data_IF_786637600423
#
_entry.id   IF_786637600423
#
_cell.length_a   1.000
_cell.length_b   1.000
_cell.length_c   1.000
_cell.angle_alpha   90.00
_cell.angle_beta   90.00
_cell.angle_gamma   90.00
#
_symmetry.space_group_name_H-M   'P 1'
#
loop_
_entity.id
_entity.type
_entity.pdbx_description
1 polymer ?
#
# COMPACT_ATOMS: atom_id res chain seq x y z
N UNK A 1 -35.79 -61.87 30.67
CA UNK A 1 -34.36 -61.25 30.17
C UNK A 1 -34.40 -59.89 29.96
N UNK A 2 -33.79 -59.32 31.14
CA UNK A 2 -34.10 -57.85 30.92
C UNK A 2 -32.51 -58.01 30.39
N UNK A 3 -31.99 -56.85 28.88
CA UNK A 3 -30.99 -56.70 28.85
C UNK A 3 -29.98 -55.41 29.49
N UNK A 4 -29.03 -55.67 30.17
CA UNK A 4 -28.47 -54.30 30.41
C UNK A 4 -28.89 -53.34 29.68
N UNK A 5 -29.09 -52.00 30.32
CA UNK A 5 -28.98 -50.57 29.11
C UNK A 5 -27.68 -50.38 28.92
N UNK A 6 -27.22 -50.22 27.46
CA UNK A 6 -26.21 -49.96 27.33
C UNK A 6 -26.03 -48.26 27.70
N UNK A 7 -25.32 -47.97 28.52
CA UNK A 7 -24.62 -46.76 28.66
C UNK A 7 -24.37 -45.93 27.77
N UNK A 8 -25.34 -44.78 26.87
CA UNK A 8 -24.94 -44.07 25.97
C UNK A 8 -24.25 -42.88 26.38
N UNK A 9 -22.95 -42.49 26.21
CA UNK A 9 -22.29 -41.70 26.79
C UNK A 9 -22.91 -40.61 25.75
N UNK A 10 -23.25 -39.63 26.22
CA UNK A 10 -23.49 -38.51 25.06
C UNK A 10 -22.49 -37.41 25.32
N UNK A 11 -21.86 -37.04 24.48
CA UNK A 11 -20.81 -36.34 23.81
C UNK A 11 -21.25 -34.83 23.55
N UNK A 12 -21.64 -34.20 24.68
CA UNK A 12 -22.35 -32.72 24.56
C UNK A 12 -20.85 -32.14 23.92
N UNK A 13 -21.01 -31.85 22.08
CA UNK A 13 -19.85 -31.01 21.94
C UNK A 13 -19.89 -29.65 22.02
N UNK A 14 -19.36 -28.79 23.01
CA UNK A 14 -19.58 -27.47 23.25
C UNK A 14 -18.78 -26.75 21.87
N UNK A 15 -19.00 -25.87 20.60
CA UNK A 15 -18.64 -25.54 19.79
C UNK A 15 -18.04 -23.95 20.84
N UNK A 16 -16.46 -23.65 21.26
CA UNK A 16 -16.51 -22.70 21.23
C UNK A 16 -17.17 -21.31 20.24
N UNK A 17 -17.81 -20.12 20.87
CA UNK A 17 -18.30 -19.42 19.31
C UNK A 17 -17.04 -18.94 19.08
N UNK A 18 -17.08 -18.81 17.62
CA UNK A 18 -15.74 -18.41 16.92
C UNK A 18 -15.65 -16.73 17.73
N UNK A 19 -14.15 -16.34 17.88
CA UNK A 19 -14.33 -15.08 18.02
C UNK A 19 -14.87 -13.89 16.80
N UNK A 20 -14.92 -12.56 17.66
CA UNK A 20 -15.31 -12.05 17.13
C UNK A 20 -14.09 -11.23 15.97
N UNK A 21 -14.91 -11.25 14.39
CA UNK A 21 -13.91 -10.96 13.28
C UNK A 21 -13.78 -9.54 14.04
N UNK A 22 -11.89 -9.25 13.78
CA UNK A 22 -11.34 -7.97 13.81
C UNK A 22 -10.80 -7.04 12.44
N UNK A 23 -10.86 -5.98 11.85
CA UNK A 23 -9.90 -5.66 11.21
C UNK A 23 -8.99 -4.65 11.73
N UNK A 24 -7.56 -4.48 11.66
CA UNK A 24 -7.14 -2.92 12.14
C UNK A 24 -6.48 -2.58 10.55
N UNK A 25 -6.73 -1.00 10.64
CA UNK A 25 -5.94 -0.48 9.78
C UNK A 25 -5.55 0.76 10.66
N UNK A 26 -4.51 1.53 10.70
CA UNK A 26 -3.86 2.32 11.23
C UNK A 26 -2.61 3.03 10.80
N UNK A 27 -3.24 4.34 10.25
CA UNK A 27 -1.48 5.02 9.51
C UNK A 27 -0.99 5.55 11.45
N UNK A 28 0.83 5.21 10.57
CA UNK A 28 1.70 5.68 11.74
C UNK A 28 2.16 6.89 11.59
N UNK A 29 1.94 7.51 10.10
CA UNK A 29 3.08 9.04 9.73
C UNK A 29 1.89 9.99 9.59
N UNK A 30 2.13 11.15 9.07
CA UNK A 30 1.73 12.19 8.77
C UNK A 30 0.60 12.02 7.56
N UNK A 31 -0.43 12.05 6.93
CA UNK A 31 -1.15 12.01 6.12
C UNK A 31 -1.03 12.94 5.09
N UNK A 32 0.25 14.01 5.20
CA UNK A 32 -0.10 15.32 4.31
C UNK A 32 1.68 15.23 4.16
N UNK A 33 1.71 15.27 2.77
CA UNK A 33 3.45 15.24 2.30
C UNK A 33 3.60 16.18 1.53
N UNK A 34 4.57 16.58 1.28
CA UNK A 34 5.22 17.47 0.23
C UNK A 34 6.84 16.80 -0.80
N UNK A 35 7.07 17.21 -1.96
CA UNK A 35 8.28 16.72 -2.67
C UNK A 35 8.78 17.68 -2.50
N UNK A 36 8.70 18.87 -2.07
CA UNK A 36 9.43 20.27 -1.74
C UNK A 36 9.42 21.25 -3.73
N UNK A 37 10.36 21.79 -3.92
CA UNK A 37 10.63 22.14 -5.06
C UNK A 37 11.16 20.66 -6.19
N UNK A 38 10.46 20.90 -7.22
CA UNK A 38 10.98 19.82 -8.22
C UNK A 38 11.70 20.38 -9.21
N UNK A 39 12.67 19.56 -9.86
CA UNK A 39 14.13 19.55 -10.36
C UNK A 39 13.73 18.80 -11.48
N UNK A 40 14.21 18.96 -12.77
CA UNK A 40 14.09 18.23 -14.04
C UNK A 40 16.01 17.29 -13.98
N UNK A 41 16.38 17.91 -12.83
CA UNK A 41 17.99 17.03 -13.19
C UNK A 41 18.02 15.84 -11.55
N UNK A 42 17.14 16.09 -10.96
CA UNK A 42 17.11 15.20 -9.82
C UNK A 42 15.82 14.57 -9.22
N UNK A 43 15.64 13.54 -9.05
CA UNK A 43 14.09 12.95 -8.44
C UNK A 43 13.67 13.42 -6.73
N UNK A 44 12.54 13.44 -6.65
CA UNK A 44 11.97 13.80 -5.29
C UNK A 44 10.54 12.60 -5.12
N UNK A 45 11.72 12.55 -3.62
CA UNK A 45 10.55 11.69 -2.88
C UNK A 45 9.64 12.16 -2.18
N UNK A 46 8.47 12.23 -1.63
CA UNK A 46 7.38 12.76 -0.90
C UNK A 46 7.93 11.75 0.92
N UNK A 47 8.27 13.45 1.20
CA UNK A 47 8.18 13.88 2.76
C UNK A 47 8.19 15.01 3.76
N UNK A 48 7.62 15.34 4.74
CA UNK A 48 7.74 16.31 5.80
C UNK A 48 8.11 17.91 4.89
N UNK A 49 8.94 18.04 4.11
CA UNK A 49 9.65 18.94 3.62
C UNK A 49 9.95 18.19 2.23
N UNK A 50 9.91 17.03 1.12
CA UNK A 50 10.62 16.62 0.43
C UNK A 50 11.75 16.23 0.70
N UNK A 51 12.17 14.93 0.14
CA UNK A 51 13.71 14.65 -0.63
C UNK A 51 14.20 14.77 -1.37
N UNK A 52 15.68 14.89 -1.58
CA UNK A 52 16.50 14.24 -2.70
C UNK A 52 16.54 12.77 -2.71
N UNK A 53 16.97 12.13 -1.34
CA UNK A 53 16.63 10.56 -1.34
C UNK A 53 15.40 9.91 -0.96
N UNK A 54 15.49 8.96 -1.39
CA UNK A 54 14.05 7.98 -0.99
C UNK A 54 13.49 7.68 0.07
N UNK A 55 12.39 8.34 0.21
CA UNK A 55 11.85 8.16 1.59
C UNK A 55 10.25 7.43 1.32
N UNK A 56 9.85 6.55 2.42
CA UNK A 56 8.39 6.28 3.08
C UNK A 56 7.90 6.87 3.82
N UNK A 57 7.29 7.96 2.85
CA UNK A 57 6.50 8.76 3.34
C UNK A 57 4.94 8.54 4.25
N UNK A 58 4.65 7.07 3.96
CA UNK A 58 3.70 6.77 4.76
C UNK A 58 3.84 5.21 5.09
N UNK A 59 3.44 5.24 6.30
CA UNK A 59 3.34 3.61 7.12
C UNK A 59 1.97 3.22 7.82
N UNK A 60 1.70 1.99 6.95
CA UNK A 60 0.33 1.70 7.20
C UNK A 60 0.31 0.39 8.67
N UNK A 61 -0.06 -0.15 8.96
CA UNK A 61 -0.40 -1.07 9.87
C UNK A 61 -1.37 -1.91 9.97
N UNK A 62 -1.70 -3.23 9.30
CA UNK A 62 -2.53 -3.66 9.00
C UNK A 62 -3.01 -5.47 9.44
N UNK A 63 -3.81 -5.50 10.89
CA UNK A 63 -3.94 -6.77 11.23
C UNK A 63 -5.34 -7.26 11.13
N UNK A 64 -5.50 -8.42 10.83
CA UNK A 64 -7.04 -9.01 10.70
C UNK A 64 -7.24 -10.41 11.16
N UNK A 65 -8.24 -11.37 11.96
CA UNK A 65 -8.42 -12.84 11.97
C UNK A 65 -9.23 -13.37 10.90
N UNK A 66 -9.81 -12.25 10.26
CA UNK A 66 -10.59 -12.71 9.17
C UNK A 66 -9.95 -13.65 8.09
N UNK A 67 -10.60 -15.39 8.22
CA UNK A 67 -10.19 -16.19 7.39
C UNK A 67 -9.14 -16.00 6.19
N UNK A 68 -9.46 -15.36 5.44
CA UNK A 68 -8.98 -15.31 4.26
C UNK A 68 -8.07 -13.85 3.79
N UNK A 69 -7.72 -13.17 4.72
CA UNK A 69 -7.01 -12.43 5.37
C UNK A 69 -7.70 -10.66 4.94
N UNK A 70 -6.97 -10.46 4.33
CA UNK A 70 -7.39 -8.97 3.91
C UNK A 70 -6.91 -8.51 1.83
N UNK A 71 -7.59 -7.44 1.62
CA UNK A 71 -7.12 -6.57 0.80
C UNK A 71 -6.33 -5.36 1.01
N UNK A 72 -5.29 -4.60 0.79
CA UNK A 72 -5.27 -3.35 0.74
C UNK A 72 -5.19 -2.91 -0.86
N UNK A 73 -6.26 -1.75 -0.74
CA UNK A 73 -6.22 -1.24 -2.68
C UNK A 73 -5.69 0.30 -2.59
N UNK A 74 -5.49 1.27 -3.38
CA UNK A 74 -5.31 2.64 -3.80
C UNK A 74 -6.28 3.36 -4.47
N UNK A 75 -6.79 4.36 -4.57
CA UNK A 75 -6.77 5.21 -5.76
C UNK A 75 -6.22 6.49 -5.78
N UNK A 76 -6.32 7.41 -6.77
CA UNK A 76 -6.15 8.59 -7.15
C UNK A 76 -5.26 8.94 -8.70
N UNK A 77 -5.55 10.17 -8.27
CA UNK A 77 -4.88 10.90 -10.25
C UNK A 77 -3.81 10.69 -9.42
N UNK A 78 -2.59 11.26 -10.53
CA UNK A 78 -1.45 11.68 -10.63
C UNK A 78 -1.43 13.37 -10.39
N UNK A 79 -0.02 13.60 -10.05
CA UNK A 79 0.05 15.02 -9.69
C UNK A 79 -0.49 15.73 -10.61
N UNK A 80 -1.45 16.91 -10.35
CA UNK A 80 -1.85 18.09 -11.14
C UNK A 80 -1.61 19.43 -11.01
N UNK A 81 -1.42 20.54 -11.76
CA UNK A 81 -1.62 21.44 -11.53
C UNK A 81 -2.66 21.95 -12.11
N UNK A 82 -4.26 22.69 -11.91
CA UNK A 82 -4.72 22.96 -12.73
C UNK A 82 -5.29 21.86 -14.12
N UNK A 83 -4.84 22.01 -15.43
CA UNK A 83 -5.13 20.95 -16.57
C UNK A 83 -3.25 20.43 -16.51
N UNK A 84 -2.54 21.16 -15.92
CA UNK A 84 -1.07 20.23 -16.49
C UNK A 84 -1.00 18.90 -15.17
N UNK A 85 -0.40 18.43 -15.79
CA UNK A 85 -0.20 16.69 -15.15
C UNK A 85 1.17 16.71 -14.95
N UNK A 86 1.78 16.06 -14.01
CA UNK A 86 2.71 15.02 -14.05
C UNK A 86 2.70 13.84 -14.53
N UNK A 87 3.17 13.09 -15.65
CA UNK A 87 2.99 11.95 -15.94
C UNK A 87 3.18 10.87 -15.33
N UNK A 88 1.71 9.86 -14.92
CA UNK A 88 2.05 8.76 -14.29
C UNK A 88 2.87 7.66 -14.96
N UNK A 89 3.95 6.92 -13.89
CA UNK A 89 4.80 6.12 -14.94
C UNK A 89 3.28 4.58 -15.29
N UNK A 90 2.80 4.49 -14.70
CA UNK A 90 1.62 3.41 -15.55
C UNK A 90 1.69 2.29 -14.44
N UNK A 91 1.15 1.17 -14.89
CA UNK A 91 0.95 -0.06 -14.50
C UNK A 91 1.95 -1.28 -14.60
N UNK A 92 3.24 -0.72 -14.85
CA UNK A 92 4.33 -1.65 -15.26
C UNK A 92 5.55 -1.19 -14.11
N UNK A 93 6.70 -1.45 -13.59
CA UNK A 93 7.65 -1.67 -12.84
C UNK A 93 8.59 -0.42 -13.64
N UNK A 94 8.69 0.40 -13.68
CA UNK A 94 9.65 1.27 -14.13
C UNK A 94 10.46 2.02 -12.94
N UNK A 95 11.82 2.30 -13.13
CA UNK A 95 13.00 2.99 -12.42
C UNK A 95 12.77 5.03 -12.06
N UNK A 96 13.05 5.58 -11.53
CA UNK A 96 13.04 6.84 -11.37
C UNK A 96 14.01 7.24 -12.66
N UNK A 97 13.34 7.85 -13.85
CA UNK A 97 14.17 8.92 -14.20
C UNK A 97 14.02 10.34 -14.43
N UNK A 98 14.78 11.27 -13.51
CA UNK A 98 15.25 12.39 -14.00
C UNK A 98 15.34 13.18 -15.23
N UNK A 99 14.65 14.03 -15.49
CA UNK A 99 14.52 14.44 -16.52
C UNK A 99 13.19 14.38 -17.75
N UNK A 100 12.26 13.33 -16.93
CA UNK A 100 11.24 12.76 -17.51
C UNK A 100 9.99 13.15 -16.61
N UNK A 101 8.91 13.31 -16.74
CA UNK A 101 7.65 12.93 -16.57
C UNK A 101 7.36 11.67 -15.49
N UNK A 102 7.37 11.51 -14.21
CA UNK A 102 7.11 10.09 -13.53
C UNK A 102 6.45 10.40 -12.43
N UNK A 103 5.33 9.92 -11.98
CA UNK A 103 4.32 9.92 -10.54
C UNK A 103 4.59 8.80 -10.52
N UNK A 104 4.86 8.06 -9.30
CA UNK A 104 5.21 6.58 -9.16
C UNK A 104 4.64 6.11 -7.18
N UNK A 105 4.58 4.89 -7.26
CA UNK A 105 4.32 4.65 -5.70
C UNK A 105 4.87 3.74 -5.32
N UNK A 106 5.54 3.07 -4.58
CA UNK A 106 6.63 1.99 -4.31
C UNK A 106 5.70 1.34 -2.75
N UNK A 107 5.76 0.13 -2.82
CA UNK A 107 5.28 -0.50 -1.64
C UNK A 107 6.21 -1.50 -0.71
N UNK A 108 6.38 -1.74 0.78
CA UNK A 108 7.18 -2.50 1.13
C UNK A 108 6.27 -3.00 2.40
N UNK A 109 6.64 -4.24 2.65
CA UNK A 109 6.03 -4.63 3.50
C UNK A 109 6.91 -5.52 4.95
N UNK A 110 6.65 -5.42 5.82
CA UNK A 110 7.55 -5.88 7.24
C UNK A 110 6.55 -6.62 8.41
N UNK A 111 6.93 -7.94 8.91
CA UNK A 111 6.13 -8.84 9.89
C UNK A 111 4.60 -9.09 9.08
N UNK A 112 3.96 -9.49 9.80
CA UNK A 112 2.99 -10.29 9.74
C UNK A 112 2.98 -11.21 8.19
N UNK A 113 1.26 -11.12 7.55
CA UNK A 113 1.25 -12.72 6.32
C UNK A 113 0.97 -11.66 5.20
N UNK A 114 0.98 -10.41 4.94
CA UNK A 114 1.14 -9.28 3.86
C UNK A 114 1.76 -8.99 2.89
N UNK A 115 1.64 -9.57 2.02
CA UNK A 115 3.03 -9.44 0.67
C UNK A 115 2.07 -8.21 -0.54
N UNK A 116 2.90 -7.15 -0.77
CA UNK A 116 2.95 -6.55 -1.73
C UNK A 116 2.41 -6.70 -2.88
N UNK A 117 1.88 -6.21 -3.84
CA UNK A 117 2.20 -6.45 -5.39
C UNK A 117 2.89 -6.52 -6.03
N UNK A 118 3.29 -7.43 -6.97
CA UNK A 118 4.82 -7.40 -7.71
C UNK A 118 5.22 -5.70 -8.14
N UNK A 119 4.16 -5.29 -8.88
CA UNK A 119 4.94 -4.11 -9.46
C UNK A 119 4.55 -3.04 -8.91
N UNK A 120 4.60 -2.82 -7.93
CA UNK A 120 4.83 -1.76 -6.80
C UNK A 120 6.25 -2.40 -5.30
N UNK A 121 7.16 -3.04 -6.13
CA UNK A 121 7.94 -3.23 -5.31
C UNK A 121 9.07 -3.35 -5.77
N UNK A 122 10.46 -3.09 -5.05
CA UNK A 122 11.67 -3.24 -5.72
C UNK A 122 12.91 -4.44 -4.69
N UNK A 123 13.90 -4.31 -5.86
CA UNK A 123 14.94 -5.44 -4.82
C UNK A 123 15.68 -4.44 -4.23
N UNK A 124 16.27 -4.71 -3.13
CA UNK A 124 16.95 -3.87 -2.62
C UNK A 124 17.32 -3.19 -1.64
N UNK A 125 18.49 -2.24 -0.67
CA UNK A 125 18.44 -1.56 0.38
C UNK A 125 17.89 -0.26 -0.76
N UNK A 126 17.50 0.60 0.33
CA UNK A 126 17.06 2.20 0.13
C UNK A 126 18.09 3.10 -0.05
N UNK A 127 18.79 2.19 -0.86
CA UNK A 127 20.29 3.19 -1.77
C UNK A 127 20.29 2.77 -3.03
N UNK A 128 19.96 3.87 -4.06
CA UNK A 128 20.37 3.50 -5.33
C UNK A 128 19.02 3.16 -6.10
N UNK A 129 19.20 3.02 -7.43
CA UNK A 129 18.11 3.32 -8.66
C UNK A 129 17.69 1.52 -8.27
N UNK A 130 17.22 1.13 -7.39
CA UNK A 130 16.98 -0.53 -7.68
C UNK A 130 15.07 -0.68 -7.23
N UNK A 131 14.84 0.90 -6.80
CA UNK A 131 13.41 0.81 -6.63
C UNK A 131 12.69 0.96 -7.78
N UNK A 132 11.64 0.18 -7.74
CA UNK A 132 10.64 0.28 -9.04
C UNK A 132 9.09 0.87 -8.67
N UNK A 133 8.97 1.91 -9.48
CA UNK A 133 7.54 2.91 -8.69
C UNK A 133 6.62 1.86 -9.83
N UNK A 134 5.23 2.19 -9.89
CA UNK A 134 4.13 2.12 -10.37
C UNK A 134 3.13 2.92 -10.57
N UNK A 135 2.13 3.27 -10.93
CA UNK A 135 1.34 4.15 -11.13
C UNK A 135 -0.07 4.57 -11.76
N UNK A 136 -0.95 3.83 -11.63
CA UNK A 136 -2.05 4.52 -12.54
C UNK A 136 -2.77 4.93 -12.28
N UNK A 137 -3.05 6.08 -12.89
CA UNK A 137 -3.95 7.49 -12.68
C UNK A 137 -5.50 6.85 -12.58
N UNK A 138 -6.20 6.64 -11.64
CA UNK A 138 -7.88 6.02 -11.85
C UNK A 138 -8.06 7.39 -10.31
N UNK A 139 -8.76 8.38 -10.53
CA UNK A 139 -9.74 9.00 -9.34
C UNK A 139 -11.07 7.72 -8.95
N UNK A 140 -11.27 6.70 -9.98
CA UNK A 140 -12.69 5.90 -9.30
C UNK A 140 -12.69 4.67 -9.05
N UNK A 141 -11.24 3.64 -10.02
CA UNK A 141 -11.05 2.82 -9.84
C UNK A 141 -10.11 2.14 -8.75
N UNK A 142 -10.62 1.52 -7.80
CA UNK A 142 -9.44 0.98 -6.90
C UNK A 142 -8.81 0.13 -7.72
N UNK A 143 -7.17 -0.32 -7.06
CA UNK A 143 -5.89 -1.13 -7.58
C UNK A 143 -5.51 -1.23 -6.79
N UNK A 144 -5.35 -3.04 -6.77
CA UNK A 144 -4.48 -3.69 -5.81
C UNK A 144 -3.38 -3.40 -5.19
N UNK A 145 -2.79 -3.17 -4.14
CA UNK A 145 -1.04 -2.77 -3.89
C UNK A 145 -0.86 -3.99 -3.12
N UNK A 146 -1.26 -4.55 -1.88
CA UNK A 146 -1.00 -5.63 -1.02
C UNK A 146 -2.18 -6.43 -0.79
N UNK A 147 -1.99 -7.83 -0.52
CA UNK A 147 -2.92 -8.50 0.53
C UNK A 147 -2.40 -9.65 1.38
N UNK A 148 -2.99 -10.10 2.28
CA UNK A 148 -2.21 -11.01 2.67
C UNK A 148 -3.63 -12.17 2.49
N UNK A 149 -3.64 -13.40 2.82
CA UNK A 149 -4.41 -14.74 2.39
C UNK A 149 -4.43 -15.31 3.71
N UNK A 150 -4.50 -14.91 4.61
CA UNK A 150 -4.41 -15.54 5.92
C UNK A 150 -4.92 -14.48 6.91
N UNK A 151 -5.66 -15.00 7.82
CA UNK A 151 -6.29 -13.21 9.05
C UNK A 151 -5.22 -14.35 10.44
N UNK A 152 -4.24 -14.23 10.75
CA UNK A 152 -3.24 -14.65 11.58
C UNK A 152 -3.39 -13.55 12.78
N UNK A 153 -4.14 -12.67 12.50
CA UNK A 153 -4.23 -11.50 13.74
C UNK A 153 -2.75 -10.84 14.03
N UNK A 154 -1.59 -11.30 12.99
CA UNK A 154 -0.22 -10.71 12.93
C UNK A 154 -0.15 -9.18 12.56
N UNK A 155 0.30 -8.16 12.81
CA UNK A 155 0.55 -6.84 12.07
C UNK A 155 1.46 -7.19 11.06
N UNK A 156 0.88 -6.60 10.04
CA UNK A 156 1.76 -6.51 8.46
C UNK A 156 1.68 -4.85 8.25
N UNK A 157 3.53 -3.90 8.72
CA UNK A 157 3.45 -2.79 8.53
C UNK A 157 3.99 -2.94 6.86
N UNK A 158 3.32 -1.87 6.23
CA UNK A 158 3.35 -1.36 4.84
C UNK A 158 4.22 0.13 4.87
N UNK A 159 5.48 0.09 4.31
CA UNK A 159 5.97 1.00 4.04
C UNK A 159 5.94 1.83 2.60
N UNK A 160 5.17 2.90 2.27
CA UNK A 160 5.11 3.52 1.30
C UNK A 160 5.36 4.80 0.83
N UNK A 161 6.56 4.78 -0.29
CA UNK A 161 7.00 5.91 -1.12
C UNK A 161 6.65 6.18 -2.18
N UNK A 162 6.52 7.60 -2.25
CA UNK A 162 6.15 8.29 -3.35
C UNK A 162 7.48 8.82 -4.38
N UNK A 163 7.14 9.06 -5.64
CA UNK A 163 8.03 9.71 -6.27
C UNK A 163 7.77 10.35 -7.48
N UNK A 164 8.25 11.52 -7.54
CA UNK A 164 8.07 12.26 -8.50
C UNK A 164 9.01 13.03 -9.53
N UNK A 165 9.43 12.78 -10.56
CA UNK A 165 10.03 13.74 -11.28
C UNK A 165 9.64 14.28 -12.59
N UNK A 166 10.16 15.26 -12.64
CA UNK A 166 10.10 16.20 -14.02
C UNK A 166 10.66 16.67 -15.11
N UNK A 167 10.18 16.47 -16.67
CA UNK A 167 10.81 17.07 -17.32
C UNK A 167 11.38 18.50 -17.44
N UNK A 168 12.43 19.27 -18.26
CA UNK A 168 12.33 20.35 -18.76
C UNK A 168 10.94 21.00 -19.46
N UNK A 169 10.18 20.57 -19.72
CA UNK A 169 9.34 20.77 -20.70
C UNK A 169 8.01 20.96 -19.54
N UNK A 170 8.06 20.71 -18.36
CA UNK A 170 6.31 20.52 -17.63
C UNK A 170 6.58 21.84 -17.19
N UNK A 171 5.49 22.72 -17.48
CA UNK A 171 4.90 23.66 -16.77
C UNK A 171 5.05 24.16 -15.34
N UNK A 172 5.02 25.24 -15.03
CA UNK A 172 5.39 25.73 -13.84
C UNK A 172 4.35 25.76 -13.18
N UNK A 173 4.07 24.90 -11.81
CA UNK A 173 2.82 25.21 -10.79
C UNK A 173 3.01 24.92 -9.46
N UNK A 174 1.54 24.77 -8.88
CA UNK A 174 2.17 24.29 -7.35
C UNK A 174 1.17 22.36 -7.79
N UNK A 175 1.68 21.37 -8.24
CA UNK A 175 1.26 20.31 -8.01
C UNK A 175 0.54 19.75 -6.88
N UNK A 176 -0.37 18.94 -7.17
CA UNK A 176 -0.87 17.76 -5.89
C UNK A 176 -1.89 16.92 -6.23
N UNK A 177 -2.12 15.85 -5.41
CA UNK A 177 -2.90 14.68 -5.37
C UNK A 177 -3.76 14.48 -4.10
N UNK A 178 -4.31 13.44 -4.25
CA UNK A 178 -5.05 12.87 -3.39
C UNK A 178 -4.87 11.22 -3.65
N UNK A 179 -4.44 10.59 -2.78
CA UNK A 179 -3.80 8.67 -2.60
C UNK A 179 -4.98 8.48 -1.44
N UNK A 180 -6.17 7.73 -1.94
CA UNK A 180 -7.21 6.97 -0.92
C UNK A 180 -6.93 5.49 -1.21
N UNK A 181 -6.37 5.00 0.28
CA UNK A 181 -6.19 4.00 0.91
C UNK A 181 -7.77 3.33 1.14
N UNK A 182 -7.96 1.68 0.61
CA UNK A 182 -9.16 1.22 1.15
C UNK A 182 -8.43 -0.51 1.67
N UNK A 183 -9.12 -0.89 2.57
CA UNK A 183 -8.95 -1.97 3.02
C UNK A 183 -10.45 -3.01 3.28
N UNK A 184 -9.98 -4.05 2.77
CA UNK A 184 -11.08 -5.31 2.90
C UNK A 184 -10.91 -6.32 3.44
N UNK A 185 -11.72 -7.07 4.05
CA UNK A 185 -11.25 -8.40 4.92
C UNK A 185 -12.11 -8.97 4.13
N UNK A 186 -11.15 -10.06 4.05
CA UNK A 186 -11.57 -11.26 3.39
C UNK A 186 -12.04 -12.13 4.46
N UNK A 187 -13.82 -13.01 4.13
CA UNK A 187 -13.98 -13.48 5.45
C UNK A 187 -14.51 -14.96 4.77
#
# INVERSE_FOLDING_TARGET
HMGAAADYTYKICASAAAPPQSLNFEFQTNMVFTFGTLSATHARWASDSGSNDETLATRINISTNAQYGYVLSMKGDTLRSGADIISPIGGVKSLSVPGTEQFGVHVSSNGGSGVPVDVYTGTGPMVGDTYYYAHITDATTSVMIASSTVGDGANTRYDIGYLANIAPSTAPGAYSTVITYLLTAEY
#
